data_IF_366917149582
#
_entry.id   IF_366917149582
#
_cell.length_a   1.000
_cell.length_b   1.000
_cell.length_c   1.000
_cell.angle_alpha   90.00
_cell.angle_beta   90.00
_cell.angle_gamma   90.00
#
_symmetry.space_group_name_H-M   'P 1'
#
loop_
_entity.id
_entity.type
_entity.pdbx_description
1 polymer ?
#
# COMPACT_ATOMS: atom_id res chain seq x y z
N UNK A 1 27.74 60.12 -4.89
CA UNK A 1 28.56 59.09 -4.13
C UNK A 1 30.07 58.79 -5.01
N UNK A 2 31.17 58.62 -4.11
CA UNK A 2 31.65 57.89 -4.95
C UNK A 2 31.96 56.82 -5.43
N UNK A 3 32.53 56.32 -6.43
CA UNK A 3 32.39 55.36 -6.87
C UNK A 3 32.78 53.98 -6.29
N UNK A 4 33.90 54.49 -5.25
CA UNK A 4 34.20 53.03 -4.56
C UNK A 4 33.08 52.31 -3.32
N UNK A 5 32.49 53.60 -2.69
CA UNK A 5 31.18 52.77 -2.33
C UNK A 5 30.46 52.34 -2.87
N UNK A 6 29.73 52.43 -4.16
CA UNK A 6 29.27 51.57 -5.06
C UNK A 6 29.80 49.90 -4.84
N UNK A 7 31.15 50.17 -5.23
CA UNK A 7 31.28 48.72 -5.34
C UNK A 7 32.00 47.86 -3.96
N UNK A 8 32.19 48.86 -2.88
CA UNK A 8 31.98 47.96 -1.62
C UNK A 8 30.09 47.62 -0.95
N UNK A 9 29.30 48.69 -1.55
CA UNK A 9 28.06 47.97 -1.06
C UNK A 9 27.42 47.00 -2.28
N UNK A 10 28.20 46.73 -3.29
CA UNK A 10 27.73 45.36 -4.45
C UNK A 10 28.12 44.62 -3.75
N UNK A 11 29.77 44.48 -2.92
CA UNK A 11 30.35 43.35 -2.68
C UNK A 11 30.05 43.10 -1.42
N UNK A 12 29.00 43.70 -0.42
CA UNK A 12 28.55 43.41 0.82
C UNK A 12 27.29 42.80 0.57
N UNK A 13 26.10 43.02 -0.45
CA UNK A 13 25.14 42.77 -0.80
C UNK A 13 24.99 41.14 -1.46
N UNK A 14 26.13 40.75 -2.70
CA UNK A 14 26.83 39.65 -2.89
C UNK A 14 27.08 38.59 -1.63
N UNK A 15 27.69 38.94 -1.11
CA UNK A 15 28.40 38.19 0.28
C UNK A 15 27.12 37.68 1.02
N UNK A 16 25.97 38.83 1.24
CA UNK A 16 24.91 38.34 2.21
C UNK A 16 24.26 37.47 1.23
N UNK A 17 23.68 37.30 0.31
CA UNK A 17 23.04 36.38 -0.63
C UNK A 17 23.91 35.31 -1.00
N UNK A 18 24.90 35.28 -0.73
CA UNK A 18 25.98 33.84 -0.83
C UNK A 18 25.85 33.11 0.73
N UNK A 19 25.64 33.85 1.43
CA UNK A 19 25.68 33.23 3.23
C UNK A 19 24.25 33.02 2.83
N UNK A 20 22.99 33.33 2.79
CA UNK A 20 21.99 33.20 2.66
C UNK A 20 21.74 31.96 1.81
N UNK A 21 22.22 31.88 0.52
CA UNK A 21 21.61 30.47 -0.34
C UNK A 21 22.32 29.55 0.72
N UNK A 22 23.73 29.63 1.10
CA UNK A 22 24.24 28.24 1.95
C UNK A 22 23.97 28.17 3.40
N UNK A 23 22.80 29.03 3.69
CA UNK A 23 22.31 28.63 5.19
C UNK A 23 21.39 28.03 4.78
N UNK A 24 20.43 28.46 3.74
CA UNK A 24 19.14 27.67 3.11
C UNK A 24 19.58 26.60 2.52
N UNK A 25 20.46 25.91 2.03
CA UNK A 25 21.11 24.96 1.71
C UNK A 25 21.54 24.30 2.42
N UNK A 26 22.09 24.29 3.97
CA UNK A 26 22.31 23.42 4.78
C UNK A 26 20.51 23.06 5.35
N UNK A 27 19.70 23.91 5.87
CA UNK A 27 18.60 23.66 6.18
C UNK A 27 17.94 22.84 5.46
N UNK A 28 17.69 22.95 3.94
CA UNK A 28 17.36 22.08 3.36
C UNK A 28 17.39 20.61 3.47
N UNK A 29 18.81 20.36 3.34
CA UNK A 29 19.55 19.08 3.58
C UNK A 29 19.29 18.23 4.75
N UNK A 30 19.09 19.12 5.97
CA UNK A 30 18.43 18.71 7.62
C UNK A 30 16.71 18.48 6.54
N UNK A 31 16.32 18.72 6.52
CA UNK A 31 15.16 18.35 6.56
C UNK A 31 14.85 17.43 5.73
N UNK A 32 15.87 17.63 4.82
CA UNK A 32 15.31 16.19 3.59
C UNK A 32 15.63 14.56 4.32
N UNK A 33 16.39 15.24 5.10
CA UNK A 33 17.48 13.57 5.96
C UNK A 33 16.41 13.25 7.14
N UNK A 34 15.92 14.49 7.79
CA UNK A 34 14.84 13.73 8.52
C UNK A 34 13.57 12.90 7.74
N UNK A 35 13.24 13.67 6.92
CA UNK A 35 12.12 13.11 5.99
C UNK A 35 12.22 11.72 6.06
N UNK A 36 13.59 10.91 5.59
CA UNK A 36 14.22 10.56 4.88
C UNK A 36 13.83 9.50 6.02
N UNK A 37 14.48 9.48 7.63
CA UNK A 37 14.86 9.29 8.63
C UNK A 37 13.19 8.08 9.12
N UNK A 38 12.19 9.17 8.93
CA UNK A 38 10.53 9.17 9.10
C UNK A 38 10.39 8.08 8.31
N UNK A 39 10.75 8.51 6.57
CA UNK A 39 10.72 7.33 6.19
C UNK A 39 11.20 5.78 6.33
N UNK A 40 12.49 5.93 6.91
CA UNK A 40 13.41 4.47 7.10
C UNK A 40 12.67 4.03 8.12
N UNK A 41 12.47 4.71 9.31
CA UNK A 41 11.87 4.18 10.73
C UNK A 41 10.38 3.64 10.66
N UNK A 42 9.96 4.28 9.69
CA UNK A 42 8.35 2.97 9.24
C UNK A 42 8.75 2.16 8.24
N UNK A 43 9.30 1.81 8.36
CA UNK A 43 9.90 0.31 7.48
C UNK A 43 10.63 -0.71 8.50
N UNK A 44 11.09 -0.04 9.68
CA UNK A 44 11.49 -1.07 10.73
C UNK A 44 10.63 -1.31 11.82
N UNK A 45 9.08 -0.92 11.56
CA UNK A 45 8.30 -0.75 12.94
C UNK A 45 7.47 -1.50 12.82
N UNK A 46 7.60 -2.57 13.54
CA UNK A 46 6.86 -3.94 13.61
C UNK A 46 5.57 -3.98 13.95
N UNK A 47 4.59 -3.86 13.09
CA UNK A 47 2.74 -3.40 13.32
C UNK A 47 2.30 -4.71 13.85
N UNK A 48 2.33 -4.65 14.85
CA UNK A 48 1.22 -5.84 15.82
C UNK A 48 -0.29 -5.05 15.78
N UNK A 49 -0.68 -5.35 14.64
CA UNK A 49 -2.06 -5.06 13.80
C UNK A 49 -3.30 -6.55 14.74
N UNK A 50 -3.64 -6.00 15.72
CA UNK A 50 -5.18 -6.02 16.66
C UNK A 50 -6.10 -5.81 15.94
N UNK A 51 -6.63 -6.10 14.69
CA UNK A 51 -7.81 -5.21 14.45
C UNK A 51 -9.71 -5.56 14.84
N UNK A 52 -9.10 -7.40 15.57
CA UNK A 52 -9.86 -7.68 16.17
C UNK A 52 -9.66 -8.66 17.79
N UNK A 53 -10.37 -8.07 18.76
CA UNK A 53 -9.91 -8.98 20.36
C UNK A 53 -9.82 -10.21 19.98
N UNK A 54 -10.69 -11.04 19.01
CA UNK A 54 -11.12 -12.18 18.81
C UNK A 54 -10.54 -12.79 17.68
N UNK A 55 -9.68 -11.85 16.89
CA UNK A 55 -8.94 -12.99 15.75
C UNK A 55 -7.46 -12.66 16.30
N UNK A 56 -6.91 -14.05 15.76
CA UNK A 56 -5.52 -14.39 15.96
C UNK A 56 -4.53 -13.02 15.72
N UNK A 57 -3.60 -12.55 16.35
CA UNK A 57 -2.57 -11.82 16.74
C UNK A 57 -1.55 -11.93 15.15
N UNK A 58 -1.67 -11.08 14.07
CA UNK A 58 -0.75 -10.91 13.40
C UNK A 58 0.44 -10.49 13.41
N UNK A 59 1.52 -10.82 13.04
CA UNK A 59 2.92 -10.52 13.38
C UNK A 59 3.66 -9.95 12.12
N UNK A 60 3.65 -8.79 11.57
CA UNK A 60 3.98 -7.71 10.51
C UNK A 60 5.90 -7.14 10.45
N UNK A 61 6.18 -7.99 10.12
CA UNK A 61 8.07 -7.92 10.30
C UNK A 61 8.52 -7.44 8.80
N UNK A 62 8.96 -6.40 8.40
CA UNK A 62 9.58 -6.04 7.13
C UNK A 62 8.42 -6.45 5.67
N UNK A 63 7.49 -6.49 5.93
CA UNK A 63 6.18 -6.96 5.31
C UNK A 63 6.04 -7.95 5.19
N UNK A 64 6.59 -9.33 5.59
CA UNK A 64 6.38 -10.48 5.79
C UNK A 64 5.39 -10.68 7.09
N UNK A 65 4.15 -11.44 7.06
CA UNK A 65 3.25 -11.62 8.37
C UNK A 65 3.19 -12.50 8.68
N UNK A 66 3.18 -13.28 10.01
CA UNK A 66 3.29 -14.73 10.05
C UNK A 66 1.81 -13.98 10.95
N UNK A 67 1.08 -15.53 11.48
CA UNK A 67 0.36 -15.61 11.57
C UNK A 67 0.38 -16.20 13.52
N UNK A 68 1.42 -17.45 13.39
CA UNK A 68 2.19 -17.63 14.69
C UNK A 68 3.39 -17.46 14.54
N UNK A 69 3.91 -17.27 15.89
CA UNK A 69 5.73 -17.55 16.18
C UNK A 69 6.28 -18.53 15.94
N UNK A 70 5.42 -19.96 15.67
CA UNK A 70 5.90 -21.02 15.25
C UNK A 70 6.00 -21.13 13.75
N UNK A 71 5.53 -20.10 12.91
CA UNK A 71 5.78 -20.09 11.31
C UNK A 71 6.99 -19.46 11.58
N UNK A 72 7.87 -18.65 12.17
CA UNK A 72 8.94 -18.02 12.21
C UNK A 72 9.71 -18.86 11.56
N UNK A 73 10.52 -18.82 10.67
CA UNK A 73 11.67 -19.48 10.45
C UNK A 73 12.84 -18.96 10.73
N UNK A 74 12.73 -17.87 10.30
CA UNK A 74 14.35 -16.65 10.70
C UNK A 74 14.56 -16.49 11.87
N UNK A 75 15.75 -16.54 12.30
CA UNK A 75 15.86 -16.37 13.94
C UNK A 75 16.12 -14.63 14.38
N UNK A 76 16.69 -14.00 13.31
CA UNK A 76 16.27 -12.68 13.18
C UNK A 76 14.63 -11.83 13.74
N UNK A 77 13.85 -12.58 12.66
CA UNK A 77 12.27 -12.09 13.07
C UNK A 77 12.26 -12.91 14.11
N UNK A 78 12.47 -14.36 14.48
CA UNK A 78 11.95 -14.46 15.84
C UNK A 78 12.31 -14.19 17.01
N UNK A 79 13.29 -13.12 17.08
CA UNK A 79 13.72 -12.37 18.14
C UNK A 79 13.52 -10.43 18.07
N UNK A 80 13.65 -10.36 16.99
CA UNK A 80 12.33 -9.24 17.09
C UNK A 80 10.63 -9.21 17.77
N UNK A 81 10.24 -9.98 16.85
CA UNK A 81 8.88 -11.14 17.05
C UNK A 81 8.83 -11.13 19.19
N UNK A 82 9.60 -11.93 19.66
CA UNK A 82 9.98 -11.89 21.04
C UNK A 82 10.18 -10.81 21.52
N UNK A 83 11.01 -9.73 21.04
CA UNK A 83 11.57 -8.70 21.65
C UNK A 83 10.35 -7.60 22.01
N UNK A 84 9.28 -7.65 20.78
CA UNK A 84 8.07 -6.74 21.04
C UNK A 84 7.03 -6.94 21.34
N UNK A 85 7.12 -8.53 21.51
CA UNK A 85 6.20 -9.00 22.85
C UNK A 85 6.64 -9.07 24.21
N UNK A 86 7.35 -9.43 24.13
CA UNK A 86 8.11 -8.80 25.96
C UNK A 86 8.15 -7.20 26.11
N UNK A 87 7.92 -6.58 25.41
CA UNK A 87 7.89 -4.79 25.61
C UNK A 87 5.51 -4.66 25.33
N UNK A 88 4.99 -5.24 24.86
CA UNK A 88 4.13 -5.46 25.08
C UNK A 88 3.73 -5.81 26.38
N UNK A 89 4.24 -6.91 26.84
CA UNK A 89 3.95 -7.63 27.91
C UNK A 89 3.30 -6.87 29.08
N UNK A 90 4.26 -6.03 29.35
CA UNK A 90 4.74 -4.70 29.99
C UNK A 90 3.21 -3.81 30.45
N UNK A 91 2.55 -3.63 28.95
CA UNK A 91 1.51 -2.71 29.15
C UNK A 91 -0.06 -3.90 28.70
N UNK A 92 0.26 -5.17 28.97
CA UNK A 92 -1.21 -5.97 28.59
C UNK A 92 -1.11 -6.69 30.11
N UNK A 93 -2.39 -6.47 30.55
CA UNK A 93 -2.67 -7.18 31.80
C UNK A 93 -2.54 -8.74 31.75
N UNK A 94 -1.90 -10.01 32.68
CA UNK A 94 -1.97 -11.36 32.54
C UNK A 94 -3.63 -12.00 32.17
N UNK A 95 -4.68 -11.21 32.28
CA UNK A 95 -5.42 -11.99 32.18
C UNK A 95 -5.66 -12.54 30.57
N UNK A 96 -5.24 -10.97 29.57
CA UNK A 96 -4.86 -11.25 28.48
C UNK A 96 -4.38 -12.57 27.89
N UNK A 97 -3.08 -13.01 28.41
CA UNK A 97 -1.88 -13.94 28.00
C UNK A 97 -2.46 -15.24 27.98
N UNK A 98 -3.62 -15.60 29.44
CA UNK A 98 -4.57 -16.71 29.10
C UNK A 98 -5.27 -17.41 28.31
N UNK A 99 -5.81 -16.07 27.68
CA UNK A 99 -6.30 -16.26 26.24
C UNK A 99 -6.02 -16.54 24.93
N UNK A 100 -4.75 -16.02 25.09
CA UNK A 100 -3.75 -16.02 23.78
C UNK A 100 -2.58 -17.13 23.58
N UNK A 101 -2.47 -18.09 24.76
CA UNK A 101 -1.26 -19.35 24.62
C UNK A 101 -2.30 -20.14 24.63
N UNK A 102 -4.04 -20.21 25.42
CA UNK A 102 -4.60 -21.47 23.93
C UNK A 102 -4.86 -22.71 25.44
N UNK A 103 -4.87 -22.14 26.28
CA UNK A 103 -5.99 -23.64 26.89
C UNK A 103 -7.10 -23.63 26.45
N UNK A 104 -7.01 -24.52 25.31
CA UNK A 104 -8.26 -24.86 24.34
C UNK A 104 -9.57 -25.31 25.10
N UNK A 105 -10.62 -24.48 25.23
CA UNK A 105 -11.83 -25.43 25.91
C UNK A 105 -12.35 -26.40 24.41
N UNK A 106 -12.31 -27.63 24.97
CA UNK A 106 -12.77 -29.19 24.20
C UNK A 106 -13.99 -28.46 23.09
N UNK A 107 -13.35 -28.44 22.16
CA UNK A 107 -14.82 -27.97 21.17
C UNK A 107 -15.37 -29.40 20.48
N UNK A 108 -15.85 -30.39 20.40
CA UNK A 108 -16.85 -30.81 19.63
C UNK A 108 -16.93 -30.84 18.32
N UNK A 109 -16.26 -32.02 17.77
CA UNK A 109 -15.09 -31.98 16.56
C UNK A 109 -17.15 -32.38 15.82
N UNK A 110 -17.43 -31.68 14.71
CA UNK A 110 -18.76 -31.80 14.20
C UNK A 110 -18.26 -31.85 12.86
N UNK A 111 -18.17 -33.22 12.77
CA UNK A 111 -17.28 -33.42 11.17
C UNK A 111 -18.71 -33.82 10.15
N UNK A 112 -18.98 -32.46 9.35
CA UNK A 112 -20.24 -33.07 8.28
C UNK A 112 -19.46 -32.49 6.78
N UNK A 113 -18.70 -33.46 6.23
CA UNK A 113 -18.40 -33.48 4.33
C UNK A 113 -19.79 -32.96 3.81
N UNK A 114 -19.25 -32.27 3.33
CA UNK A 114 -20.14 -31.56 2.07
C UNK A 114 -19.98 -32.24 0.46
N UNK A 115 -21.15 -33.05 -0.16
CA UNK A 115 -20.19 -33.72 -1.18
C UNK A 115 -20.47 -32.45 -2.39
N UNK A 116 -19.29 -32.96 -3.18
CA UNK A 116 -18.90 -31.87 -4.27
C UNK A 116 -19.96 -31.82 -5.12
N UNK A 117 -20.76 -30.97 -5.88
CA UNK A 117 -21.47 -30.58 -6.95
C UNK A 117 -21.15 -30.82 -8.36
N UNK A 118 -21.55 -31.88 -8.86
CA UNK A 118 -21.27 -32.18 -10.76
C UNK A 118 -21.00 -30.76 -11.29
N UNK A 119 -19.82 -30.87 -12.39
CA UNK A 119 -19.20 -30.07 -12.99
C UNK A 119 -19.94 -29.67 -14.19
N UNK A 120 -20.08 -28.39 -14.44
CA UNK A 120 -20.86 -27.86 -15.80
C UNK A 120 -19.93 -28.08 -17.10
N UNK A 121 -20.53 -28.13 -17.93
CA UNK A 121 -19.81 -28.37 -19.48
C UNK A 121 -18.97 -27.05 -20.11
N UNK A 122 -17.82 -27.24 -20.77
CA UNK A 122 -17.27 -26.19 -21.01
C UNK A 122 -17.95 -25.81 -22.95
N UNK A 123 -17.79 -24.48 -22.58
CA UNK A 123 -18.17 -23.22 -23.47
C UNK A 123 -17.35 -23.24 -24.56
N UNK A 124 -17.25 -23.05 -26.18
CA UNK A 124 -16.32 -22.72 -26.54
C UNK A 124 -15.69 -21.72 -26.49
N UNK A 125 -14.13 -21.02 -26.56
CA UNK A 125 -13.52 -19.82 -26.87
C UNK A 125 -13.87 -19.30 -28.30
N UNK A 126 -14.54 -18.11 -27.97
CA UNK A 126 -14.43 -16.93 -29.68
C UNK A 126 -13.55 -16.04 -29.59
N UNK A 127 -12.35 -16.34 -30.25
CA UNK A 127 -11.49 -15.08 -30.41
C UNK A 127 -12.16 -13.85 -31.27
N UNK A 128 -12.33 -12.89 -31.02
CA UNK A 128 -12.35 -11.69 -31.90
C UNK A 128 -10.46 -11.08 -32.51
N UNK A 129 -10.33 -11.03 -33.25
CA UNK A 129 -9.08 -10.45 -34.07
C UNK A 129 -9.38 -9.28 -34.50
N UNK A 130 -9.04 -8.12 -33.88
CA UNK A 130 -9.23 -6.69 -34.28
C UNK A 130 -7.73 -6.21 -34.59
N UNK A 131 -7.16 -5.74 -35.85
CA UNK A 131 -6.26 -5.16 -36.18
C UNK A 131 -6.54 -3.64 -36.16
N UNK A 132 -5.86 -2.70 -35.49
CA UNK A 132 -6.24 -1.19 -34.98
C UNK A 132 -5.08 -1.04 -35.23
N UNK A 133 -4.97 0.43 -36.65
CA UNK A 133 -3.77 0.98 -36.34
C UNK A 133 -3.14 2.27 -35.50
N UNK A 134 -2.17 1.50 -34.90
CA UNK A 134 -1.61 2.53 -33.92
C UNK A 134 -1.14 3.92 -34.37
N UNK A 135 -1.49 5.33 -33.85
CA UNK A 135 -0.57 6.37 -33.33
C UNK A 135 -0.03 6.65 -32.50
N UNK A 136 1.50 7.39 -32.36
CA UNK A 136 2.50 7.29 -31.51
C UNK A 136 2.22 8.50 -30.55
N UNK A 137 0.85 7.96 -29.62
CA UNK A 137 1.11 8.52 -28.32
C UNK A 137 1.82 8.71 -27.35
N UNK A 138 2.77 9.64 -27.11
CA UNK A 138 3.80 9.33 -25.91
C UNK A 138 3.65 8.44 -24.91
N UNK A 139 4.53 7.33 -25.21
CA UNK A 139 3.59 5.94 -24.24
C UNK A 139 4.48 5.85 -23.02
N UNK A 140 4.58 6.65 -21.67
CA UNK A 140 4.82 6.35 -20.47
C UNK A 140 4.38 4.42 -20.74
N UNK A 141 5.94 3.82 -21.20
CA UNK A 141 5.99 2.52 -20.98
C UNK A 141 5.73 1.68 -19.66
N UNK A 142 4.36 1.10 -19.36
CA UNK A 142 4.02 0.26 -18.09
C UNK A 142 4.88 0.02 -17.81
N UNK A 143 5.26 -0.14 -16.76
CA UNK A 143 6.85 -1.10 -15.85
C UNK A 143 5.92 -2.36 -15.88
N UNK A 144 6.51 -3.31 -16.57
CA UNK A 144 5.84 -4.48 -15.99
C UNK A 144 6.29 -5.37 -14.87
N UNK A 145 6.74 -4.93 -13.74
CA UNK A 145 7.04 -5.28 -12.41
C UNK A 145 5.51 -4.89 -11.68
N UNK A 146 4.32 -3.91 -12.32
CA UNK A 146 4.07 -3.29 -11.85
C UNK A 146 2.66 -4.45 -11.27
N UNK A 147 1.20 -5.15 -10.89
CA UNK A 147 0.66 -5.76 -10.82
C UNK A 147 -0.57 -5.03 -12.19
N UNK A 148 -1.61 -5.80 -12.56
CA UNK A 148 -2.52 -5.40 -13.19
C UNK A 148 -3.57 -4.62 -12.26
N UNK A 149 -3.45 -4.84 -11.17
CA UNK A 149 -4.19 -3.57 -10.40
C UNK A 149 -3.74 -2.24 -9.80
N UNK A 150 -2.53 -2.68 -9.96
CA UNK A 150 -1.55 -1.47 -9.54
C UNK A 150 -1.67 -0.43 -10.61
N UNK A 151 -1.68 -1.09 -12.22
CA UNK A 151 -1.85 -0.22 -13.31
C UNK A 151 -2.85 0.25 -13.39
N UNK A 152 -4.09 -0.55 -13.22
CA UNK A 152 -5.95 0.31 -12.69
C UNK A 152 -5.60 1.05 -12.13
N UNK A 153 -5.16 0.63 -10.88
CA UNK A 153 -4.88 2.25 -9.83
C UNK A 153 -4.85 3.53 -10.52
N UNK A 154 -3.41 3.14 -11.12
CA UNK A 154 -2.69 4.48 -11.40
C UNK A 154 -3.80 5.68 -12.69
N UNK A 155 -4.40 4.74 -13.52
CA UNK A 155 -5.29 5.42 -14.11
C UNK A 155 -6.67 5.68 -13.49
N UNK A 156 -7.06 5.00 -12.51
CA UNK A 156 -8.46 5.23 -11.03
C UNK A 156 -7.85 6.46 -10.68
N UNK A 157 -6.52 7.04 -10.24
CA UNK A 157 -5.99 8.22 -9.60
C UNK A 157 -6.51 9.53 -10.29
N UNK A 158 -5.61 8.95 -11.80
CA UNK A 158 -6.04 10.00 -12.66
C UNK A 158 -7.17 10.67 -13.19
N UNK A 159 -8.37 10.06 -13.18
CA UNK A 159 -9.46 10.05 -12.96
C UNK A 159 -10.20 11.00 -12.38
N UNK A 160 -9.73 10.29 -10.54
CA UNK A 160 -10.14 11.01 -9.36
C UNK A 160 -9.81 12.42 -9.00
N UNK A 161 -8.45 12.53 -9.57
CA UNK A 161 -8.04 13.94 -9.72
C UNK A 161 -8.42 14.91 -10.23
N UNK A 162 -9.66 14.59 -11.27
CA UNK A 162 -10.44 15.72 -12.06
C UNK A 162 -11.33 16.06 -11.45
N UNK A 163 -12.15 15.33 -10.26
CA UNK A 163 -12.98 15.44 -9.30
C UNK A 163 -12.82 16.98 -8.04
N UNK A 164 -13.78 17.37 -8.25
CA UNK A 164 -13.72 18.35 -7.05
C UNK A 164 -13.84 17.68 -5.51
N UNK A 165 -13.85 16.60 -5.32
CA UNK A 165 -13.95 16.35 -4.27
C UNK A 165 -13.53 15.09 -4.40
N UNK A 166 -12.30 14.73 -4.91
CA UNK A 166 -12.03 13.59 -4.64
C UNK A 166 -12.09 11.90 -3.37
N UNK A 167 -12.90 11.27 -4.01
CA UNK A 167 -13.09 9.88 -2.51
C UNK A 167 -11.93 9.25 -2.63
N UNK A 168 -11.42 8.62 -1.26
CA UNK A 168 -10.32 7.76 -0.86
C UNK A 168 -10.82 6.62 -1.48
N UNK A 169 -10.19 6.18 -2.56
CA UNK A 169 -10.07 5.21 -3.62
C UNK A 169 -8.63 4.97 -3.81
N UNK A 170 -8.85 3.13 -3.49
CA UNK A 170 -7.31 2.85 -3.78
C UNK A 170 -7.55 0.95 -4.42
N UNK A 171 -7.06 0.69 -5.43
CA UNK A 171 -6.62 -0.67 -5.89
C UNK A 171 -5.42 -1.28 -5.86
N UNK A 172 -5.15 -2.62 -5.37
CA UNK A 172 -4.27 -3.32 -5.12
C UNK A 172 -4.23 -4.70 -5.24
N UNK A 173 -3.29 -5.68 -5.64
CA UNK A 173 -3.32 -7.08 -5.41
C UNK A 173 -3.13 -7.66 -4.55
N UNK A 174 -4.23 -8.58 -3.63
CA UNK A 174 -4.17 -9.23 -2.72
C UNK A 174 -2.88 -10.55 -2.91
N UNK A 175 -2.36 -10.90 -1.58
CA UNK A 175 -1.46 -12.36 -1.80
C UNK A 175 -1.73 -13.03 -2.29
N UNK A 176 -3.54 -13.58 -2.69
CA UNK A 176 -4.09 -14.57 -3.48
C UNK A 176 -4.29 -14.35 -5.20
N UNK A 177 -3.77 -13.19 -5.34
CA UNK A 177 -3.46 -12.60 -6.60
C UNK A 177 -4.96 -12.03 -7.08
N UNK A 178 -5.94 -11.59 -6.25
CA UNK A 178 -7.50 -11.04 -6.67
C UNK A 178 -7.06 -9.66 -6.19
N UNK A 179 -7.74 -8.97 -7.11
CA UNK A 179 -7.89 -7.87 -6.65
C UNK A 179 -9.04 -7.46 -5.51
N UNK A 180 -8.18 -6.18 -4.91
CA UNK A 180 -8.72 -5.52 -3.78
C UNK A 180 -8.96 -4.40 -3.44
N UNK A 181 -10.47 -3.83 -3.59
CA UNK A 181 -10.67 -2.75 -3.54
C UNK A 181 -11.15 -2.05 -2.41
N UNK A 182 -9.87 -0.74 -1.54
CA UNK A 182 -10.25 0.04 -1.03
C UNK A 182 -11.25 0.97 -0.83
N UNK A 183 -12.39 1.54 -0.03
CA UNK A 183 -12.77 2.71 -0.43
C UNK A 183 -13.37 3.34 1.28
N UNK A 184 -12.85 4.42 1.70
CA UNK A 184 -12.85 5.33 2.82
C UNK A 184 -12.89 4.07 3.97
N UNK A 185 -11.76 3.57 3.80
CA UNK A 185 -11.04 2.61 5.10
C UNK A 185 -11.70 1.16 4.96
N UNK A 186 -12.28 1.08 4.29
CA UNK A 186 -13.30 -0.31 4.18
C UNK A 186 -12.50 -1.22 3.03
N UNK A 187 -12.47 -2.68 3.09
CA UNK A 187 -11.99 -3.19 1.67
C UNK A 187 -13.25 -3.92 0.92
N UNK A 188 -13.05 -4.12 0.13
CA UNK A 188 -13.96 -5.02 -1.24
C UNK A 188 -13.44 -5.41 -1.77
N UNK A 189 -14.09 -7.03 -2.12
CA UNK A 189 -13.68 -7.98 -3.01
C UNK A 189 -13.78 -7.76 -4.67
N UNK A 190 -15.39 -7.25 -4.32
CA UNK A 190 -15.68 -7.53 -6.00
C UNK A 190 -16.19 -5.67 -5.91
N UNK A 191 -16.61 -5.05 -7.38
CA UNK A 191 -16.46 -3.73 -7.46
C UNK A 191 -17.98 -3.80 -7.14
N UNK A 192 -19.37 -4.60 -7.00
CA UNK A 192 -20.40 -4.46 -6.93
C UNK A 192 -20.61 -4.49 -5.66
N UNK A 193 -19.61 -4.68 -4.59
CA UNK A 193 -19.54 -4.49 -3.40
C UNK A 193 -19.42 -3.15 -2.98
N UNK A 194 -18.93 -2.08 -3.86
CA UNK A 194 -18.46 -0.91 -3.07
C UNK A 194 -19.96 -0.44 -3.13
N UNK A 195 -19.95 0.43 -2.13
CA UNK A 195 -21.58 1.23 -1.87
C UNK A 195 -22.02 2.22 -2.88
N UNK A 196 -21.17 2.97 -3.46
CA UNK A 196 -21.21 4.10 -4.34
C UNK A 196 -21.02 3.73 -5.92
N UNK A 197 -22.12 3.85 -6.44
CA UNK A 197 -22.16 3.71 -8.16
C UNK A 197 -21.52 4.27 -8.65
N UNK A 198 -21.07 5.81 -8.51
CA UNK A 198 -20.32 6.69 -9.45
C UNK A 198 -18.82 5.74 -9.43
N UNK A 199 -18.59 5.27 -8.49
CA UNK A 199 -17.02 4.80 -8.14
C UNK A 199 -17.03 3.58 -8.52
N UNK A 200 -18.38 2.59 -8.59
CA UNK A 200 -18.20 1.25 -9.25
C UNK A 200 -18.30 1.62 -11.10
N UNK A 201 -18.67 2.95 -11.74
CA UNK A 201 -18.57 2.80 -13.11
C UNK A 201 -17.08 3.61 -13.08
N UNK A 202 -16.88 4.24 -12.37
CA UNK A 202 -15.63 4.67 -12.61
C UNK A 202 -14.04 3.64 -12.93
N UNK A 203 -14.75 3.28 -11.72
CA UNK A 203 -13.22 1.39 -11.65
C UNK A 203 -13.61 0.86 -13.16
N UNK A 204 -14.37 0.92 -13.22
CA UNK A 204 -15.23 -0.42 -14.74
C UNK A 204 -14.77 0.64 -15.77
N UNK A 205 -14.43 1.82 -15.77
CA UNK A 205 -13.98 2.79 -16.70
C UNK A 205 -12.79 2.88 -16.37
N UNK A 206 -11.88 2.44 -15.93
CA UNK A 206 -10.20 2.85 -15.65
C UNK A 206 -10.24 0.99 -15.98
N UNK A 207 -10.25 0.15 -15.82
CA UNK A 207 -10.14 -0.94 -16.41
C UNK A 207 -10.33 -0.91 -18.19
N UNK A 208 -11.61 -0.62 -18.22
CA UNK A 208 -11.68 -0.05 -19.94
C UNK A 208 -10.70 0.33 -20.61
N UNK A 209 -10.09 1.64 -19.91
CA UNK A 209 -9.18 2.20 -20.31
C UNK A 209 -7.70 1.22 -20.20
N UNK A 210 -7.46 0.79 -19.42
CA UNK A 210 -6.32 0.13 -19.47
C UNK A 210 -6.64 -1.38 -20.46
N UNK A 211 -7.61 -1.50 -20.23
CA UNK A 211 -7.29 -2.62 -21.94
C UNK A 211 -7.41 -2.14 -22.66
N UNK A 212 -7.76 -0.86 -23.25
CA UNK A 212 -7.70 -0.09 -24.47
C UNK A 212 -6.20 0.21 -24.75
N UNK A 213 -5.43 0.57 -23.52
CA UNK A 213 -4.00 0.77 -23.73
C UNK A 213 -2.97 -0.61 -24.04
N UNK A 214 -3.90 -1.43 -24.28
CA UNK A 214 -2.71 -2.93 -24.96
C UNK A 214 -2.31 -3.60 -23.17
N UNK A 215 -3.40 -3.55 -21.99
CA UNK A 215 -2.90 -4.85 -20.96
C UNK A 215 -3.10 -5.93 -21.21
N UNK A 216 -2.19 -6.83 -22.20
CA UNK A 216 -2.32 -8.37 -22.35
C UNK A 216 -1.05 -8.19 -22.31
#
# INVERSE_FOLDING_TARGET
MPPELIVLLIGVILMALVLGLLIFYILRARVEREAQRKAAQKRDAIIISQKNPVAPVRFEVEGVVYESVADVQDEQHLRMILGAIRMAQTQIPPETWERLTGTAPDIPRSSVAPTPPPAPPATPSQRPSLSGVATPINTMHPDPARGLAEQVDVILQEMLMKMANPPDVSLATARDGRMRISYEGRIYYAIEQVPDPEIQQMIRQAVALWEQRGGR
#
